data_IF_975534616887
#
_entry.id   IF_975534616887
#
_cell.length_a   1.000
_cell.length_b   1.000
_cell.length_c   1.000
_cell.angle_alpha   90.00
_cell.angle_beta   90.00
_cell.angle_gamma   90.00
#
_symmetry.space_group_name_H-M   'P 1'
#
loop_
_entity.id
_entity.type
_entity.pdbx_description
1 polymer ?
#
# COMPACT_ATOMS: atom_id res chain seq x y z
N UNK A 1 0.44 -27.07 0.52
CA UNK A 1 1.14 -25.93 1.33
C UNK A 1 1.09 -24.54 0.73
N UNK A 2 1.94 -24.38 -0.61
CA UNK A 2 2.02 -22.79 -1.37
C UNK A 2 0.69 -22.48 -1.40
N UNK A 3 -0.24 -23.33 -2.40
CA UNK A 3 -1.99 -22.57 -2.67
C UNK A 3 -2.83 -21.91 -1.42
N UNK A 4 -2.55 -23.00 -0.03
CA UNK A 4 -3.16 -22.47 0.82
C UNK A 4 -2.68 -20.94 1.76
N UNK A 5 -1.49 -21.09 1.66
CA UNK A 5 -0.64 -20.10 2.18
C UNK A 5 -0.80 -18.65 1.73
N UNK A 6 -0.93 -18.67 0.07
CA UNK A 6 -0.98 -17.21 -0.24
C UNK A 6 -2.60 -16.76 -0.46
N UNK A 7 -3.50 -17.46 0.43
CA UNK A 7 -4.90 -17.32 0.55
C UNK A 7 -5.26 -16.44 2.05
N UNK A 8 -4.07 -16.63 2.92
CA UNK A 8 -4.06 -16.24 4.14
C UNK A 8 -3.01 -15.15 4.20
N UNK A 9 -1.77 -15.19 3.72
CA UNK A 9 -0.87 -14.10 3.67
C UNK A 9 -1.01 -13.13 2.45
N UNK A 10 -1.58 -12.07 2.82
CA UNK A 10 -1.74 -11.27 2.16
C UNK A 10 -0.57 -10.60 1.19
N UNK A 11 -0.52 -10.19 -0.49
CA UNK A 11 0.76 -10.19 -0.86
C UNK A 11 0.65 -8.62 -1.02
N UNK A 12 -0.13 -7.77 -0.77
CA UNK A 12 -0.87 -6.06 -0.25
C UNK A 12 -1.03 -5.91 0.64
N UNK A 13 -0.09 -5.21 1.66
CA UNK A 13 -0.88 -4.23 3.03
C UNK A 13 -0.72 -3.04 2.63
N UNK A 14 -1.90 -2.23 3.79
CA UNK A 14 -2.41 -0.84 3.84
C UNK A 14 -0.97 -0.08 4.48
N UNK A 15 -0.36 0.52 3.84
CA UNK A 15 0.94 1.27 4.50
C UNK A 15 1.29 2.52 4.17
N UNK A 16 1.29 3.15 5.61
CA UNK A 16 1.18 4.55 5.96
C UNK A 16 2.30 6.11 4.89
N UNK A 17 3.32 5.14 4.39
CA UNK A 17 4.21 5.64 3.03
C UNK A 17 3.96 5.78 1.86
N UNK A 18 2.55 4.58 1.47
CA UNK A 18 1.74 4.48 0.16
C UNK A 18 0.64 5.38 0.26
N UNK A 19 0.26 5.78 1.16
CA UNK A 19 -1.02 6.76 1.22
C UNK A 19 -0.61 8.21 1.66
N UNK A 20 0.14 8.60 2.44
CA UNK A 20 0.57 10.25 2.51
C UNK A 20 0.64 10.53 1.18
N UNK A 21 1.34 10.43 0.02
CA UNK A 21 1.31 10.99 -1.16
C UNK A 21 -0.10 10.51 -1.69
N UNK A 22 -1.20 10.17 -1.71
CA UNK A 22 -1.97 9.93 -2.32
C UNK A 22 -2.61 11.07 -1.78
N UNK A 23 -3.09 11.28 -0.54
CA UNK A 23 -3.61 12.28 0.54
C UNK A 23 -2.87 13.48 0.27
N UNK A 24 -1.75 13.84 -0.35
CA UNK A 24 -0.99 15.01 -0.33
C UNK A 24 -1.83 15.19 -2.23
N UNK A 25 -1.69 14.74 -3.09
CA UNK A 25 -2.42 14.62 -4.11
C UNK A 25 -3.99 15.18 -4.54
N UNK A 26 -4.55 13.81 -2.89
CA UNK A 26 -6.28 14.26 -2.79
C UNK A 26 -6.37 15.16 -2.47
N UNK A 27 -6.06 16.91 -1.64
CA UNK A 27 -5.58 18.03 -1.39
C UNK A 27 -6.51 18.74 -2.58
N UNK A 28 -4.77 18.48 -3.32
CA UNK A 28 -5.32 19.65 -5.11
C UNK A 28 -6.08 18.61 -6.01
N UNK A 29 -7.36 17.87 -5.51
CA UNK A 29 -8.52 17.58 -6.08
C UNK A 29 -7.91 16.73 -6.94
N UNK A 30 -6.60 15.79 -6.68
CA UNK A 30 -6.19 14.68 -7.51
C UNK A 30 -6.34 13.10 -7.10
N UNK A 31 -7.49 12.38 -7.08
CA UNK A 31 -7.89 11.41 -6.76
C UNK A 31 -7.30 10.11 -7.26
N UNK A 32 -6.62 10.28 -8.54
CA UNK A 32 -6.04 8.94 -9.42
C UNK A 32 -5.16 8.15 -8.51
N UNK A 33 -4.25 8.34 -7.61
CA UNK A 33 -3.38 8.08 -6.52
C UNK A 33 -4.30 6.78 -5.41
N UNK A 34 -5.11 7.45 -5.21
CA UNK A 34 -6.12 7.36 -4.30
C UNK A 34 -6.93 6.47 -4.55
N UNK A 35 -7.24 6.44 -5.90
CA UNK A 35 -8.55 5.28 -6.43
C UNK A 35 -7.15 3.88 -6.81
N UNK A 36 -6.29 4.31 -7.65
CA UNK A 36 -4.78 3.05 -7.39
C UNK A 36 -4.87 2.41 -6.70
N UNK A 37 -4.73 2.69 -5.33
CA UNK A 37 -4.65 2.41 -3.97
C UNK A 37 -5.55 1.31 -3.70
N UNK A 38 -6.70 2.36 -3.59
CA UNK A 38 -7.94 1.19 -3.50
C UNK A 38 -7.90 0.03 -4.15
N UNK A 39 -8.02 0.17 -5.62
CA UNK A 39 -7.85 -1.36 -6.39
C UNK A 39 -6.73 -2.12 -6.14
N UNK A 40 -6.09 -1.53 -5.50
CA UNK A 40 -4.94 -2.61 -5.15
C UNK A 40 -5.13 -3.16 -3.66
N UNK A 41 -5.62 -2.48 -2.89
CA UNK A 41 -6.06 -3.16 -1.52
C UNK A 41 -7.29 -4.07 -1.50
N UNK A 42 -8.15 -3.48 -2.32
CA UNK A 42 -9.67 -4.60 -2.45
C UNK A 42 -9.50 -6.19 -3.10
N UNK A 43 -8.10 -6.31 -3.35
CA UNK A 43 -7.90 -7.61 -3.67
C UNK A 43 -6.51 -8.04 -3.39
N UNK A 44 -6.18 -7.79 -1.99
CA UNK A 44 -4.91 -8.16 -1.40
C UNK A 44 -4.05 -9.40 -1.80
N UNK A 45 -4.86 -10.28 -2.05
CA UNK A 45 -4.29 -11.76 -2.58
C UNK A 45 -4.21 -12.24 -3.48
N UNK A 46 -4.69 -11.12 -4.75
CA UNK A 46 -4.69 -11.34 -6.09
C UNK A 46 -3.33 -11.19 -6.60
N UNK A 47 -3.04 -11.89 -7.58
CA UNK A 47 -1.84 -11.78 -8.64
C UNK A 47 -2.98 -10.44 -9.65
N UNK A 48 -1.73 -9.15 -9.52
CA UNK A 48 -2.07 -8.24 -10.16
C UNK A 48 -0.91 -7.78 -11.40
N UNK A 49 -0.67 -6.52 -11.92
CA UNK A 49 0.02 -6.46 -13.25
C UNK A 49 1.54 -6.09 -12.38
N UNK A 50 2.49 -6.47 -13.48
CA UNK A 50 3.75 -5.98 -12.96
C UNK A 50 4.30 -4.92 -12.63
N UNK A 51 3.28 -3.79 -13.14
CA UNK A 51 3.55 -2.66 -13.08
C UNK A 51 2.99 -2.58 -11.69
N UNK A 52 2.06 -2.82 -10.80
CA UNK A 52 1.68 -3.00 -9.93
C UNK A 52 2.37 -3.40 -8.56
N UNK A 53 2.80 -4.59 -9.08
CA UNK A 53 3.65 -5.20 -8.41
C UNK A 53 5.17 -4.59 -7.85
N UNK A 54 5.37 -4.32 -9.33
CA UNK A 54 6.82 -3.40 -9.45
C UNK A 54 6.91 -2.00 -7.84
N UNK A 55 5.41 -1.17 -8.06
CA UNK A 55 5.40 -0.05 -7.62
C UNK A 55 4.80 -0.51 -6.17
N UNK A 56 3.89 -1.51 -5.64
CA UNK A 56 4.06 -1.92 -4.73
C UNK A 56 4.05 -2.77 -3.88
N UNK A 57 4.05 -3.71 -3.89
CA UNK A 57 5.04 -5.05 -3.89
C UNK A 57 6.70 -4.89 -3.49
N UNK A 58 6.50 -4.14 -2.70
CA UNK A 58 8.23 -3.46 -2.09
C UNK A 58 8.23 -2.97 -0.57
N UNK A 59 10.21 -3.53 -0.79
CA UNK A 59 9.93 -3.20 0.91
C UNK A 59 9.68 -1.23 1.14
N UNK A 60 10.04 -0.87 2.24
CA UNK A 60 9.82 0.35 2.86
C UNK A 60 11.40 0.57 2.47
N UNK A 61 11.24 2.17 1.67
CA UNK A 61 12.54 3.22 1.33
C UNK A 61 13.42 3.00 2.88
N UNK A 62 14.50 2.91 3.30
CA UNK A 62 15.00 3.01 4.56
C UNK A 62 15.11 4.66 4.91
N UNK A 63 15.15 5.40 3.68
CA UNK A 63 14.92 7.17 3.94
C UNK A 63 13.18 7.56 5.42
N UNK A 64 12.56 6.43 4.84
CA UNK A 64 11.10 6.84 5.49
C UNK A 64 11.08 6.12 7.05
N UNK A 65 12.01 5.35 7.56
CA UNK A 65 11.99 4.87 8.82
C UNK A 65 11.64 5.46 10.13
N UNK A 66 12.79 6.85 9.95
CA UNK A 66 12.62 7.70 10.77
C UNK A 66 11.86 9.27 11.05
N UNK A 67 10.80 8.75 10.46
CA UNK A 67 9.86 9.78 9.85
C UNK A 67 8.28 9.50 10.86
N UNK A 68 8.43 10.28 11.76
CA UNK A 68 7.07 10.12 12.66
C UNK A 68 5.98 10.41 11.61
N UNK A 69 4.78 9.32 11.79
CA UNK A 69 3.51 9.42 11.07
C UNK A 69 3.92 9.12 9.62
N UNK A 70 5.04 8.24 9.55
CA UNK A 70 5.14 7.47 8.31
C UNK A 70 5.54 5.85 8.35
N UNK A 71 6.58 6.07 9.88
CA UNK A 71 6.84 4.62 10.21
C UNK A 71 6.24 4.20 11.09
N UNK A 72 5.03 3.88 11.39
CA UNK A 72 3.87 3.45 11.88
C UNK A 72 2.28 3.71 11.25
N UNK A 73 1.77 2.51 10.82
CA UNK A 73 0.23 2.69 10.53
C UNK A 73 -0.23 2.77 11.95
N UNK A 74 -1.21 3.49 12.99
CA UNK A 74 -1.80 2.60 14.14
C UNK A 74 -3.11 3.22 14.12
N UNK A 75 -3.87 2.41 13.61
CA UNK A 75 -5.49 2.00 13.38
C UNK A 75 -5.90 1.43 15.01
N UNK A 76 -5.79 2.86 15.88
CA UNK A 76 -6.52 2.91 17.28
C UNK A 76 -7.60 3.87 17.12
N UNK A 77 -8.74 3.73 17.32
CA UNK A 77 -9.67 4.45 17.80
C UNK A 77 -9.82 5.88 18.61
#
# INVERSE_FOLDING_TARGET
LSKQMRLINPKYSFREWFVMPAYQQATERNYALVRELQDVITQPYAEQSKDVEEKYYRLKPSELFDIGGLSQYSCSS
#
